data_IF_033705741524
#
_entry.id   IF_033705741524
#
_cell.length_a   1.000
_cell.length_b   1.000
_cell.length_c   1.000
_cell.angle_alpha   90.00
_cell.angle_beta   90.00
_cell.angle_gamma   90.00
#
_symmetry.space_group_name_H-M   'P 1'
#
loop_
_entity.id
_entity.type
_entity.pdbx_description
1 polymer ?
#
# COMPACT_ATOMS: atom_id res chain seq x y z
N UNK A 1 -12.34 21.77 -9.86
CA UNK A 1 -11.47 21.19 -9.54
C UNK A 1 -11.37 20.08 -10.34
N UNK A 2 -10.29 20.35 -11.50
CA UNK A 2 -10.24 18.82 -12.51
C UNK A 2 -9.68 17.83 -11.84
N UNK A 3 -9.88 16.75 -11.48
CA UNK A 3 -8.79 15.87 -11.00
C UNK A 3 -8.09 15.42 -12.22
N UNK A 4 -6.33 14.24 -12.35
CA UNK A 4 -6.18 14.73 -13.27
C UNK A 4 -6.08 12.98 -13.18
N UNK A 5 -6.45 11.96 -12.54
CA UNK A 5 -6.62 10.68 -12.73
C UNK A 5 -8.40 10.60 -12.06
N UNK A 6 -8.90 10.00 -13.06
CA UNK A 6 -10.06 9.28 -12.71
C UNK A 6 -10.14 8.36 -12.83
N UNK A 7 -10.98 7.41 -11.91
CA UNK A 7 -11.26 5.81 -11.66
C UNK A 7 -12.38 5.78 -10.83
N UNK A 8 -12.64 4.28 -10.97
CA UNK A 8 -13.82 3.82 -10.14
C UNK A 8 -13.54 3.39 -8.90
N UNK A 9 -14.52 3.43 -7.74
CA UNK A 9 -14.36 3.44 -6.17
C UNK A 9 -14.63 1.57 -6.61
N UNK A 10 -13.87 0.90 -6.32
CA UNK A 10 -13.90 -0.59 -5.86
C UNK A 10 -15.49 -0.80 -5.23
N UNK A 11 -15.77 -0.15 -4.62
CA UNK A 11 -17.15 -0.13 -3.41
C UNK A 11 -18.62 0.72 -3.31
N UNK A 12 -18.11 1.42 -4.27
CA UNK A 12 -19.32 2.28 -4.42
C UNK A 12 -19.58 2.12 -5.92
N UNK A 13 -18.86 2.48 -7.17
CA UNK A 13 -18.90 2.17 -8.32
C UNK A 13 -18.63 3.28 -8.65
N UNK A 14 -18.44 4.55 -7.71
CA UNK A 14 -18.87 6.15 -8.16
C UNK A 14 -17.54 6.29 -9.17
N UNK A 15 -17.10 7.75 -9.32
CA UNK A 15 -16.02 8.13 -9.53
C UNK A 15 -15.18 8.87 -8.47
N UNK A 16 -13.53 8.21 -8.22
CA UNK A 16 -12.70 8.66 -7.49
C UNK A 16 -11.77 9.55 -8.35
N UNK A 17 -11.85 10.45 -7.43
CA UNK A 17 -10.74 11.85 -7.57
C UNK A 17 -9.39 11.48 -7.67
N UNK A 18 -7.91 12.31 -7.65
CA UNK A 18 -6.48 11.98 -7.27
C UNK A 18 -6.17 11.06 -6.47
N UNK A 19 -6.50 11.45 -5.23
CA UNK A 19 -6.28 11.20 -3.96
C UNK A 19 -6.94 9.72 -3.42
N UNK A 20 -8.02 9.77 -3.92
CA UNK A 20 -8.99 8.70 -3.36
C UNK A 20 -8.30 7.67 -3.91
N UNK A 21 -8.24 7.85 -5.43
CA UNK A 21 -7.90 6.31 -6.36
C UNK A 21 -6.19 5.94 -6.31
N UNK A 22 -5.57 6.91 -5.48
CA UNK A 22 -4.32 6.59 -5.26
C UNK A 22 -4.03 5.56 -3.40
N UNK A 23 -5.08 6.60 -3.04
CA UNK A 23 -5.31 5.46 -1.49
C UNK A 23 -5.86 3.97 -1.68
N UNK A 24 -6.82 4.14 -2.98
CA UNK A 24 -7.59 2.77 -3.09
C UNK A 24 -6.11 1.77 -4.19
N UNK A 25 -5.45 2.47 -4.76
CA UNK A 25 -4.49 1.71 -5.62
C UNK A 25 -3.13 0.87 -4.12
N UNK A 26 -2.76 1.83 -3.70
CA UNK A 26 -2.13 1.80 -2.64
C UNK A 26 -2.42 0.38 -2.05
N UNK A 27 -3.66 0.11 -1.28
CA UNK A 27 -4.19 -0.93 -0.93
C UNK A 27 -4.49 -1.97 -1.63
N UNK A 28 -4.68 -1.72 -3.09
CA UNK A 28 -4.66 -2.79 -4.12
C UNK A 28 -3.81 -3.20 -3.92
N UNK A 29 -2.67 -2.88 -4.37
CA UNK A 29 -1.18 -3.10 -4.67
C UNK A 29 -0.68 -4.09 -3.15
N UNK A 30 -0.69 -3.84 -2.21
CA UNK A 30 -0.35 -4.05 -0.77
C UNK A 30 -1.36 -5.42 -0.41
N UNK A 31 -2.49 -5.82 -0.33
CA UNK A 31 -2.98 -6.97 -0.13
C UNK A 31 -3.22 -7.57 -1.35
N UNK A 32 -2.91 -7.73 -2.27
CA UNK A 32 -2.79 -8.30 -3.94
C UNK A 32 -1.30 -9.37 -3.57
N UNK A 33 -1.46 -10.66 -3.39
CA UNK A 33 -0.24 -11.52 -3.20
C UNK A 33 0.11 -11.30 -4.80
N UNK A 34 1.69 -11.48 -4.80
CA UNK A 34 2.23 -12.18 -5.96
C UNK A 34 1.66 -13.28 -6.55
N UNK A 35 1.63 -13.37 -7.88
CA UNK A 35 1.30 -14.49 -8.69
C UNK A 35 -0.23 -14.80 -8.71
N UNK A 36 -1.12 -14.12 -7.86
CA UNK A 36 -2.25 -14.10 -7.97
C UNK A 36 -3.78 -13.95 -9.16
N UNK A 37 -2.88 -12.28 -9.53
CA UNK A 37 -3.32 -12.17 -10.82
C UNK A 37 -3.05 -12.72 -12.04
N UNK A 38 -4.10 -13.03 -12.60
CA UNK A 38 -4.00 -13.70 -14.52
C UNK A 38 -3.29 -13.27 -15.33
N UNK A 39 -2.53 -13.22 -16.34
CA UNK A 39 -1.77 -12.81 -17.09
C UNK A 39 -0.76 -11.86 -16.18
N UNK A 40 -0.71 -11.34 -15.09
CA UNK A 40 0.10 -10.38 -14.19
C UNK A 40 0.71 -10.96 -13.56
N UNK A 41 1.01 -12.25 -13.32
CA UNK A 41 2.02 -12.69 -11.74
C UNK A 41 3.15 -11.84 -10.93
N UNK A 42 3.76 -11.32 -11.63
CA UNK A 42 4.52 -10.01 -10.68
C UNK A 42 3.85 -9.21 -9.70
N UNK A 43 2.16 -8.82 -10.15
CA UNK A 43 1.40 -8.12 -9.83
C UNK A 43 1.29 -7.94 -7.95
N UNK A 44 1.77 -7.33 -6.81
CA UNK A 44 1.20 -7.27 -5.62
C UNK A 44 1.99 -7.25 -4.85
N UNK A 45 2.61 -7.81 -3.72
CA UNK A 45 3.15 -7.54 -2.56
C UNK A 45 3.75 -8.61 -1.80
N UNK A 46 4.47 -8.93 -1.28
CA UNK A 46 5.27 -10.09 -0.67
C UNK A 46 4.81 -10.10 1.02
N UNK A 47 4.07 -9.37 1.49
CA UNK A 47 3.05 -9.27 2.61
C UNK A 47 2.25 -10.37 2.94
N UNK A 48 1.46 -10.91 2.26
CA UNK A 48 0.84 -12.14 2.39
C UNK A 48 1.82 -13.24 2.72
N UNK A 49 2.95 -13.37 2.22
CA UNK A 49 4.00 -14.79 2.36
C UNK A 49 4.39 -14.02 4.02
N UNK A 50 4.32 -12.73 4.71
CA UNK A 50 4.82 -12.62 6.16
C UNK A 50 3.80 -12.24 7.13
N UNK A 51 2.70 -13.01 6.85
CA UNK A 51 1.42 -13.13 7.63
C UNK A 51 1.62 -14.39 8.34
N UNK A 52 1.35 -14.26 9.75
CA UNK A 52 1.59 -15.88 10.56
C UNK A 52 2.64 -15.45 11.09
N UNK A 53 4.04 -15.01 10.68
CA UNK A 53 5.05 -14.72 11.23
C UNK A 53 5.26 -13.99 12.56
N UNK A 54 6.23 -14.22 13.54
CA UNK A 54 6.71 -13.80 14.89
C UNK A 54 7.33 -12.16 14.54
N UNK A 55 6.36 -11.36 15.00
CA UNK A 55 6.55 -10.21 15.26
C UNK A 55 7.89 -9.38 15.58
N UNK A 56 9.32 -10.08 15.30
CA UNK A 56 10.42 -9.76 15.53
C UNK A 56 10.40 -8.33 14.60
N UNK A 57 11.83 -7.83 14.96
CA UNK A 57 13.11 -6.97 14.64
C UNK A 57 12.92 -7.42 12.74
N UNK A 58 13.25 -8.51 12.84
CA UNK A 58 13.93 -8.84 11.27
C UNK A 58 12.56 -8.72 10.51
N UNK A 59 11.34 -9.57 10.77
CA UNK A 59 9.87 -9.31 10.13
C UNK A 59 9.67 -8.18 10.17
N UNK A 60 9.80 -7.05 11.00
CA UNK A 60 9.22 -6.07 10.81
C UNK A 60 10.07 -5.27 9.63
N UNK A 61 11.35 -5.36 9.52
CA UNK A 61 12.14 -5.30 8.51
C UNK A 61 11.36 -5.18 6.75
N UNK A 62 11.33 -7.03 6.74
CA UNK A 62 10.65 -7.10 5.65
C UNK A 62 9.86 -6.77 5.29
N UNK A 63 8.77 -6.29 6.21
CA UNK A 63 7.44 -5.97 5.88
C UNK A 63 7.80 -4.40 5.58
N UNK A 64 8.33 -3.24 5.95
CA UNK A 64 8.99 -2.60 5.49
C UNK A 64 9.44 -2.53 4.20
N UNK A 65 10.56 -3.29 3.41
CA UNK A 65 10.88 -3.69 2.25
C UNK A 65 10.10 -3.72 1.32
N UNK A 66 9.42 -5.18 1.89
CA UNK A 66 7.78 -5.43 1.02
C UNK A 66 7.25 -4.12 0.52
N UNK A 67 6.20 -3.69 1.27
CA UNK A 67 5.77 -2.41 1.13
C UNK A 67 6.37 -1.56 0.10
N UNK A 68 7.92 -1.10 0.43
CA UNK A 68 8.15 -0.18 -0.31
C UNK A 68 8.39 -1.03 -1.46
N UNK A 69 9.23 -1.71 -1.82
CA UNK A 69 9.36 -2.31 -2.83
C UNK A 69 8.59 -2.67 -4.24
N UNK A 70 6.94 -3.12 -3.28
CA UNK A 70 5.78 -3.30 -4.01
C UNK A 70 4.83 -1.79 -4.52
N UNK A 71 4.65 -0.80 -3.95
CA UNK A 71 4.93 0.72 -4.06
C UNK A 71 5.80 1.21 -5.15
N UNK A 72 6.96 1.15 -4.89
CA UNK A 72 7.43 1.93 -5.76
C UNK A 72 7.88 1.05 -7.70
N UNK A 73 7.57 -0.16 -7.35
CA UNK A 73 7.17 -0.87 -8.72
C UNK A 73 6.05 -0.25 -9.48
N UNK A 74 4.67 -0.12 -8.88
CA UNK A 74 3.62 -0.09 -9.03
C UNK A 74 2.68 1.15 -8.96
N UNK A 75 3.11 1.90 -8.14
CA UNK A 75 2.31 3.59 -7.91
C UNK A 75 3.63 4.67 -8.11
N UNK A 76 4.14 5.17 -9.37
CA UNK A 76 4.90 6.04 -9.89
C UNK A 76 4.64 7.29 -9.54
N UNK A 77 2.65 7.84 -8.93
CA UNK A 77 2.32 8.74 -8.86
C UNK A 77 2.75 9.22 -7.06
N UNK A 78 3.59 8.44 -6.45
CA UNK A 78 3.99 8.71 -5.02
C UNK A 78 5.25 8.40 -4.98
N UNK A 79 5.73 9.19 -3.70
CA UNK A 79 7.15 9.16 -3.79
C UNK A 79 6.89 9.05 -2.06
N UNK A 80 7.55 7.83 -1.37
CA UNK A 80 7.77 7.80 -0.02
C UNK A 80 8.50 7.91 0.46
N UNK A 81 8.36 8.69 1.54
CA UNK A 81 9.06 9.38 2.76
C UNK A 81 9.52 8.68 3.78
N UNK A 82 8.26 7.69 4.63
CA UNK A 82 8.68 6.99 5.57
C UNK A 82 7.79 5.93 5.61
N UNK A 83 7.92 4.73 6.43
CA UNK A 83 6.81 3.71 6.17
C UNK A 83 7.29 3.10 8.36
N UNK A 84 5.96 3.15 8.68
CA UNK A 84 6.36 2.82 10.57
C UNK A 84 4.96 1.95 10.58
N UNK A 85 5.90 0.78 11.86
CA UNK A 85 5.19 -0.38 12.08
C UNK A 85 5.00 -0.29 13.28
N UNK A 86 3.61 -0.11 13.63
CA UNK A 86 2.89 -0.17 14.71
C UNK A 86 2.12 -1.23 15.35
N UNK A 87 2.88 -2.14 15.86
CA UNK A 87 2.29 -3.61 16.98
C UNK A 87 0.98 -3.06 17.47
N UNK A 88 0.09 -3.59 17.42
CA UNK A 88 -1.37 -3.83 18.61
C UNK A 88 -1.33 -4.94 19.31
N UNK A 89 -1.85 -4.51 20.49
CA UNK A 89 -2.02 -5.79 21.81
C UNK A 89 -2.83 -7.24 21.41
N UNK A 90 -3.64 -6.69 20.36
CA UNK A 90 -4.36 -7.71 19.56
C UNK A 90 -3.85 -8.58 18.72
N UNK A 91 -2.54 -8.72 18.57
CA UNK A 91 -1.86 -9.57 17.18
C UNK A 91 -1.71 -8.46 15.80
N UNK A 92 -2.65 -7.45 16.04
CA UNK A 92 -2.32 -6.78 14.49
C UNK A 92 -1.14 -5.70 14.42
N UNK A 93 -0.47 -5.49 12.96
CA UNK A 93 0.29 -4.93 12.86
C UNK A 93 -0.21 -3.74 11.93
N UNK A 94 0.06 -2.65 12.43
CA UNK A 94 -0.62 -1.57 11.33
C UNK A 94 0.95 -0.66 10.60
N UNK A 95 0.60 -0.35 9.47
CA UNK A 95 2.04 -0.15 8.28
C UNK A 95 1.02 1.30 8.19
N UNK A 96 2.10 2.17 8.62
CA UNK A 96 1.74 4.13 8.59
C UNK A 96 2.66 4.50 7.45
N UNK A 97 2.01 4.71 6.10
CA UNK A 97 3.03 5.48 5.16
C UNK A 97 2.87 6.63 4.78
N UNK A 98 4.08 7.70 5.03
CA UNK A 98 3.69 8.78 4.74
C UNK A 98 4.77 9.28 3.36
N UNK A 99 4.23 9.85 2.86
CA UNK A 99 4.98 10.07 1.48
C UNK A 99 4.33 11.91 1.11
N UNK A 100 5.06 11.83 -0.47
CA UNK A 100 4.24 12.93 -1.42
C UNK A 100 3.82 12.41 -2.48
N UNK A 101 2.60 13.25 -3.37
CA UNK A 101 2.45 13.22 -4.30
C UNK A 101 3.83 13.69 -5.22
N UNK A 102 4.06 13.25 -6.63
CA UNK A 102 5.58 13.74 -7.46
C UNK A 102 5.21 14.66 -7.75
N UNK A 103 3.84 15.53 -7.77
CA UNK A 103 3.72 16.80 -8.41
C UNK A 103 3.54 17.81 -6.91
N UNK A 104 3.55 17.94 -5.97
CA UNK A 104 3.91 18.71 -4.62
C UNK A 104 2.84 18.31 -3.69
N UNK A 105 2.19 17.99 -3.23
CA UNK A 105 1.53 17.46 -1.89
C UNK A 105 1.38 16.33 -1.35
N UNK A 106 1.35 16.70 0.15
CA UNK A 106 2.22 15.47 1.44
C UNK A 106 0.73 14.68 1.96
N UNK A 107 1.01 13.43 1.79
CA UNK A 107 0.17 12.61 2.32
C UNK A 107 0.19 11.67 3.19
N UNK A 108 -1.08 10.97 4.08
CA UNK A 108 -0.68 10.33 5.29
C UNK A 108 -2.01 9.09 4.78
N UNK A 109 -1.27 7.65 4.89
CA UNK A 109 -2.18 6.61 4.26
C UNK A 109 -1.56 5.33 5.64
N UNK A 110 -2.75 5.22 6.35
CA UNK A 110 -2.39 4.01 7.21
C UNK A 110 -3.02 2.84 6.69
N UNK A 111 -2.17 1.42 6.83
CA UNK A 111 -3.07 0.65 6.04
C UNK A 111 -3.00 -0.86 7.03
N UNK A 112 -3.81 -1.44 7.65
CA UNK A 112 -3.65 -2.44 8.26
C UNK A 112 -3.29 -4.26 8.08
N UNK A 113 -2.09 -4.37 8.10
CA UNK A 113 -1.35 -5.36 7.28
C UNK A 113 -1.87 -6.83 8.72
N UNK A 114 -2.92 -7.28 8.27
CA UNK A 114 -3.60 -8.38 9.49
C UNK A 114 -3.76 -9.55 7.90
#
# INVERSE_FOLDING_TARGET
>A
MTARYLGMSRDSGQTLGDLEHIRQSVRDILITPIGSRVMRRDYGSLLSALIDQPQNPAVKLQVMAACYMALLRWEPRITLTAINLTSAFDGQLYVDITGALADSNAFFLSVSVS
#
